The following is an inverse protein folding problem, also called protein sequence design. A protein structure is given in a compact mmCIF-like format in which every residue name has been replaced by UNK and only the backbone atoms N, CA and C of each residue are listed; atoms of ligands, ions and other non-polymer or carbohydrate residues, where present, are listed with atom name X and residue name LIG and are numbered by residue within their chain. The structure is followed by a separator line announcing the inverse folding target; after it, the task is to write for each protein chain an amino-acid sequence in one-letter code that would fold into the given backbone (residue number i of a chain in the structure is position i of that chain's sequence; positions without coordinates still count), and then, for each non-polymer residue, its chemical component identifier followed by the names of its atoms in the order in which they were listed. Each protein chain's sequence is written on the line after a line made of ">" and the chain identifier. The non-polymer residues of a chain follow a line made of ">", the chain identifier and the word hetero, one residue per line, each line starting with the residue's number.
data_IF_347905908168
#
_entry.id   IF_347905908168
#
_cell.length_a   1.000
_cell.length_b   1.000
_cell.length_c   1.000
_cell.angle_alpha   90.00
_cell.angle_beta   90.00
_cell.angle_gamma   90.00
#
_symmetry.space_group_name_H-M   'P 1'
#
loop_
_entity.id
_entity.type
_entity.pdbx_description
1 polymer ?
#
# COMPACT_ATOMS: atom_id res chain seq x y z
N UNK A 1 10.04 3.86 1.07
CA UNK A 1 9.74 2.91 0.19
C UNK A 1 8.58 2.18 0.87
N UNK A 2 6.77 2.32 0.35
CA UNK A 2 5.55 1.75 1.06
C UNK A 2 5.65 0.38 0.67
N UNK A 3 5.90 0.03 -0.51
CA UNK A 3 5.80 -1.22 -1.01
C UNK A 3 6.45 -2.64 -0.30
N UNK A 4 7.60 -2.22 0.47
CA UNK A 4 8.17 -3.37 0.86
C UNK A 4 7.95 -3.39 2.60
N UNK A 5 7.67 -1.91 2.59
CA UNK A 5 6.89 -1.84 4.29
C UNK A 5 5.68 -1.96 4.97
N UNK A 6 4.60 -1.86 3.73
CA UNK A 6 4.01 -2.34 4.20
C UNK A 6 3.72 -4.67 4.24
N UNK A 7 4.33 -4.98 2.68
CA UNK A 7 4.47 -6.25 3.13
C UNK A 7 5.52 -7.09 4.03
N UNK A 8 6.22 -5.71 4.56
CA UNK A 8 6.57 -6.50 6.05
C UNK A 8 5.65 -6.46 7.50
N UNK A 9 4.68 -5.13 7.48
CA UNK A 9 3.88 -5.00 8.28
C UNK A 9 2.77 -6.35 8.41
N UNK A 10 2.46 -6.58 6.95
CA UNK A 10 1.27 -7.42 7.60
C UNK A 10 1.64 -8.72 7.45
N UNK A 11 3.41 -9.61 6.88
CA UNK A 11 3.62 -10.55 7.71
C UNK A 11 4.06 -10.59 9.25
N UNK A 12 4.29 -9.30 9.43
CA UNK A 12 4.18 -9.36 11.41
C UNK A 12 2.70 -9.37 12.25
N UNK A 13 1.51 -8.90 11.61
CA UNK A 13 0.38 -9.09 11.76
C UNK A 13 -0.14 -10.73 11.36
N UNK A 14 0.32 -11.23 10.26
CA UNK A 14 -0.08 -12.83 10.29
C UNK A 14 0.35 -13.68 11.60
N UNK A 15 1.77 -13.37 11.98
CA UNK A 15 2.47 -13.74 12.96
C UNK A 15 2.44 -13.66 14.54
N UNK A 16 1.76 -12.23 14.66
CA UNK A 16 1.51 -11.64 15.89
C UNK A 16 0.07 -12.00 16.49
N UNK A 17 -1.02 -11.92 15.44
CA UNK A 17 -2.36 -11.96 15.55
C UNK A 17 -3.06 -12.89 14.54
N UNK A 18 -1.92 -14.01 14.31
CA UNK A 18 -2.90 -15.23 13.25
C UNK A 18 -3.64 -14.68 12.20
N UNK A 19 -3.63 -13.20 11.74
CA UNK A 19 -4.04 -12.53 10.28
C UNK A 19 -4.37 -13.45 9.53
N UNK A 20 -4.99 -14.16 8.96
CA UNK A 20 -5.21 -14.64 7.71
C UNK A 20 -4.03 -13.82 6.28
N UNK A 21 -2.98 -14.33 5.54
CA UNK A 21 -2.49 -13.57 4.63
C UNK A 21 -3.46 -13.38 3.22
N UNK A 22 -3.62 -12.76 2.66
CA UNK A 22 -4.45 -11.77 1.91
C UNK A 22 -3.85 -11.02 1.15
N UNK A 23 -3.86 -11.59 -0.41
CA UNK A 23 -2.55 -10.62 -0.90
C UNK A 23 -3.37 -9.16 -1.78
N UNK A 24 -4.87 -9.88 -1.89
CA UNK A 24 -5.50 -8.55 -1.97
C UNK A 24 -6.10 -7.24 -1.30
N UNK A 25 -6.31 -8.08 -0.11
CA UNK A 25 -6.20 -7.08 0.94
C UNK A 25 -5.08 -6.01 1.71
N UNK A 26 -3.55 -6.75 1.43
CA UNK A 26 -2.11 -6.54 1.49
C UNK A 26 -2.09 -4.98 0.05
N UNK A 27 -2.78 -5.31 -0.88
CA UNK A 27 -2.79 -4.46 -1.76
C UNK A 27 -3.60 -3.69 -1.83
N UNK A 28 -4.73 -3.40 -1.75
CA UNK A 28 -5.77 -1.95 -1.33
C UNK A 28 -5.26 -0.88 0.05
N UNK A 29 -5.06 -1.70 0.93
CA UNK A 29 -4.05 -1.18 1.92
C UNK A 29 -3.02 -0.43 1.44
N UNK A 30 -2.42 -1.12 0.37
CA UNK A 30 -0.79 -0.09 -0.32
C UNK A 30 -1.55 1.01 -0.96
N UNK A 31 -2.39 0.50 -1.87
CA UNK A 31 -3.14 2.02 -2.68
C UNK A 31 -3.87 3.22 -1.33
N UNK A 32 -4.68 2.67 -0.54
CA UNK A 32 -5.05 3.92 0.54
C UNK A 32 -4.07 4.50 1.12
N UNK A 33 -2.91 3.88 1.45
CA UNK A 33 -1.60 4.40 1.74
C UNK A 33 -1.39 5.50 1.15
N UNK A 34 -0.72 4.91 -0.60
CA UNK A 34 -0.52 5.98 -1.55
C UNK A 34 -1.04 6.94 -1.33
N UNK A 35 -2.39 6.79 -1.79
CA UNK A 35 -3.56 7.99 -1.99
C UNK A 35 -3.63 8.61 -0.79
N UNK A 36 -3.47 8.76 0.31
CA UNK A 36 -3.07 9.25 1.62
C UNK A 36 -2.07 10.02 1.74
N UNK A 37 -0.52 9.50 0.99
CA UNK A 37 0.71 10.25 1.09
C UNK A 37 0.35 11.21 -0.15
N UNK A 38 -0.19 11.17 -1.36
CA UNK A 38 -0.46 11.96 -2.31
C UNK A 38 -1.89 13.34 -1.86
N UNK A 39 -2.37 12.65 -1.16
CA UNK A 39 -3.38 13.69 -0.67
C UNK A 39 -2.50 14.54 1.16
N UNK A 40 -1.74 13.85 1.43
CA UNK A 40 -1.32 14.82 2.36
C UNK A 40 -0.11 15.89 1.67
N UNK A 41 0.05 16.15 0.59
CA UNK A 41 0.97 16.83 -0.35
C UNK A 41 2.44 16.74 -0.34
N UNK A 42 2.70 15.41 -0.17
CA UNK A 42 3.91 14.65 -0.75
C UNK A 42 4.10 14.52 -2.28
N UNK A 43 4.41 15.84 -2.85
CA UNK A 43 3.94 16.58 -3.94
C UNK A 43 5.58 15.88 -4.37
N UNK A 44 7.01 15.34 -3.96
CA UNK A 44 7.86 15.13 -4.15
C UNK A 44 7.73 13.82 -4.97
N UNK A 45 6.86 12.78 -5.11
CA UNK A 45 6.70 11.99 -5.25
C UNK A 45 5.87 11.12 -6.61
N UNK A 46 6.18 11.81 -7.83
CA UNK A 46 5.31 11.51 -9.00
C UNK A 46 5.99 10.38 -9.49
N UNK A 47 6.41 9.37 -8.70
CA UNK A 47 6.36 8.02 -9.51
C UNK A 47 5.99 7.03 -8.41
N UNK A 48 4.40 6.85 -8.10
CA UNK A 48 3.97 5.22 -6.90
C UNK A 48 2.81 4.71 -7.96
N UNK A 49 1.88 5.84 -8.45
CA UNK A 49 0.86 5.19 -9.38
C UNK A 49 1.21 4.97 -10.86
N UNK A 50 0.77 3.60 -11.36
CA UNK A 50 0.95 3.40 -12.60
C UNK A 50 -0.36 3.64 -13.54
N UNK A 51 0.15 4.59 -14.49
CA UNK A 51 -0.84 5.05 -15.17
C UNK A 51 -2.08 4.10 -15.94
N UNK A 52 -2.02 2.95 -15.73
CA UNK A 52 -2.89 2.16 -16.11
C UNK A 52 -4.25 2.06 -14.70
N UNK A 53 -3.73 2.97 -13.65
CA UNK A 53 -4.72 2.66 -12.67
C UNK A 53 -5.93 3.80 -12.44
N UNK A 54 -6.02 4.84 -13.54
CA UNK A 54 -6.49 5.98 -13.75
C UNK A 54 -7.75 5.78 -15.20
N UNK A 55 -7.52 4.60 -15.81
CA UNK A 55 -8.50 4.40 -16.98
C UNK A 55 -10.33 3.99 -16.29
N UNK A 56 -10.60 4.98 -16.52
CA UNK A 56 -12.68 4.48 -16.36
C UNK A 56 -12.53 5.54 -17.29
#
# INVERSE_FOLDING_TARGET
>A
MLVPWMIWKQRNECVFENARPSVHTLVDRIKAEAMCWAQAGALGHRVVLPTNWDVH
#
